data_IF_926211511641
#
_entry.id   IF_926211511641
#
_cell.length_a   1.000
_cell.length_b   1.000
_cell.length_c   1.000
_cell.angle_alpha   90.00
_cell.angle_beta   90.00
_cell.angle_gamma   90.00
#
_symmetry.space_group_name_H-M   'P 1'
#
loop_
_entity.id
_entity.type
_entity.pdbx_description
1 polymer ?
#
# COMPACT_ATOMS: atom_id res chain seq x y z
N UNK A 1 18.42 12.44 4.29
CA UNK A 1 17.60 11.78 3.84
C UNK A 1 17.16 11.06 2.96
N UNK A 2 17.26 9.48 2.52
CA UNK A 2 17.37 9.54 1.12
C UNK A 2 17.49 8.08 0.81
N UNK A 3 17.82 7.31 1.77
CA UNK A 3 18.10 5.83 1.20
C UNK A 3 16.85 4.52 1.25
N UNK A 4 15.97 4.98 2.29
CA UNK A 4 14.63 4.27 2.63
C UNK A 4 13.81 4.03 1.49
N UNK A 5 13.78 5.57 1.09
CA UNK A 5 12.71 5.68 -0.31
C UNK A 5 13.07 5.38 -1.71
N UNK A 6 14.35 4.77 -1.53
CA UNK A 6 14.98 3.96 -3.00
C UNK A 6 14.86 3.01 -2.87
N UNK A 7 14.69 2.17 -2.00
CA UNK A 7 14.56 0.56 -1.84
C UNK A 7 13.30 0.15 -2.11
N UNK A 8 12.85 -0.77 -2.94
CA UNK A 8 11.45 -1.07 -3.36
C UNK A 8 10.65 -2.21 -2.29
N UNK A 9 11.24 -2.61 -1.01
CA UNK A 9 10.29 -2.45 0.13
C UNK A 9 9.68 -1.25 0.63
N UNK A 10 10.57 -0.32 1.15
CA UNK A 10 10.05 0.51 1.38
C UNK A 10 9.31 1.59 0.92
N UNK A 11 9.12 1.39 -0.47
CA UNK A 11 7.97 2.24 -1.16
C UNK A 11 6.45 1.45 -1.15
N UNK A 12 7.04 -0.09 -1.57
CA UNK A 12 5.85 -1.05 -1.12
C UNK A 12 5.22 -0.60 0.11
N UNK A 13 5.73 -0.92 1.58
CA UNK A 13 5.67 0.05 2.80
C UNK A 13 4.98 1.24 2.46
N UNK A 14 5.12 2.57 2.22
CA UNK A 14 4.58 3.48 1.54
C UNK A 14 3.38 4.19 1.05
N UNK A 15 3.20 3.23 -0.27
CA UNK A 15 1.78 3.17 -1.09
C UNK A 15 1.09 2.11 -0.14
N UNK A 16 1.54 0.94 0.93
CA UNK A 16 0.20 0.35 1.78
C UNK A 16 0.23 1.52 2.45
N UNK A 17 1.06 2.57 3.45
CA UNK A 17 0.29 2.93 4.61
C UNK A 17 -0.33 4.25 3.62
N UNK A 18 0.04 4.74 2.48
CA UNK A 18 -0.56 5.81 1.80
C UNK A 18 -1.99 5.35 1.39
N UNK A 19 -2.22 4.30 1.13
CA UNK A 19 -3.26 3.66 0.29
C UNK A 19 -3.87 3.29 1.95
N UNK A 20 -3.89 3.10 2.76
CA UNK A 20 -4.51 2.75 3.88
C UNK A 20 -5.46 3.97 4.43
N UNK A 21 -4.61 5.20 4.06
CA UNK A 21 -5.28 6.49 4.74
C UNK A 21 -6.18 7.26 3.61
N UNK A 22 -5.86 6.88 2.05
CA UNK A 22 -6.55 7.19 1.35
C UNK A 22 -7.94 6.35 1.10
N UNK A 23 -7.88 5.50 1.76
CA UNK A 23 -9.03 4.09 1.71
C UNK A 23 -10.03 4.39 3.14
N UNK A 24 -9.67 4.53 4.18
CA UNK A 24 -10.20 5.02 5.01
C UNK A 24 -10.51 6.06 5.25
N UNK A 25 -9.89 6.98 5.31
CA UNK A 25 -10.55 8.74 5.34
C UNK A 25 -10.69 9.45 4.30
N UNK A 26 -9.97 8.43 2.66
CA UNK A 26 -10.90 9.12 1.39
C UNK A 26 -12.46 8.35 1.46
N UNK A 27 -12.53 7.51 1.29
CA UNK A 27 -13.90 7.15 1.23
C UNK A 27 -14.77 7.77 2.08
N UNK A 28 -13.95 8.06 3.75
CA UNK A 28 -15.24 8.59 4.65
C UNK A 28 -15.72 10.36 4.45
N UNK A 29 -14.14 11.20 3.81
CA UNK A 29 -14.07 12.30 4.31
C UNK A 29 -14.28 13.10 2.53
N UNK A 30 -13.76 12.86 1.38
CA UNK A 30 -13.60 13.27 0.36
C UNK A 30 -15.30 13.31 -0.57
N UNK A 31 -15.80 12.14 -0.38
CA UNK A 31 -17.11 12.36 -1.13
C UNK A 31 -18.34 13.45 -0.05
N UNK A 32 -18.12 13.70 0.99
CA UNK A 32 -18.62 14.86 2.13
C UNK A 32 -18.62 16.51 1.27
N UNK A 33 -17.15 16.07 0.96
CA UNK A 33 -16.79 17.54 0.57
C UNK A 33 -17.39 17.82 -0.79
N UNK A 34 -17.87 16.88 -1.66
CA UNK A 34 -18.31 17.11 -3.09
C UNK A 34 -19.98 17.01 -2.84
N UNK A 35 -20.86 17.08 -1.54
CA UNK A 35 -22.01 17.09 -1.66
C UNK A 35 -22.81 15.46 -1.38
N UNK A 36 -21.52 14.43 -1.65
CA UNK A 36 -22.12 13.20 -1.56
C UNK A 36 -22.07 12.71 0.17
N UNK A 37 -23.10 12.06 0.62
CA UNK A 37 -23.43 11.51 1.82
C UNK A 37 -21.78 10.05 1.67
N UNK A 38 -21.39 10.19 2.18
CA UNK A 38 -20.37 8.81 2.58
C UNK A 38 -20.52 8.46 3.81
N UNK A 39 -20.58 6.88 3.97
CA UNK A 39 -21.24 6.48 5.64
C UNK A 39 -19.04 5.59 5.71
N UNK A 40 -18.91 5.36 7.19
CA UNK A 40 -17.76 4.70 7.34
C UNK A 40 -18.10 3.29 6.60
N UNK A 41 -16.32 2.82 6.30
CA UNK A 41 -15.90 1.59 5.53
C UNK A 41 -16.25 0.43 6.34
N UNK A 42 -16.48 -0.66 6.47
CA UNK A 42 -16.68 -1.72 6.90
C UNK A 42 -15.12 -2.33 6.71
N UNK A 43 -14.43 -2.54 8.46
CA UNK A 43 -13.18 -2.94 8.38
C UNK A 43 -13.03 -4.54 7.33
N UNK A 44 -13.69 -5.32 6.77
CA UNK A 44 -13.77 -6.47 5.95
C UNK A 44 -13.55 -5.49 4.29
N UNK A 45 -14.28 -4.39 4.16
CA UNK A 45 -14.47 -4.05 2.57
C UNK A 45 -12.80 -3.23 2.57
N UNK A 46 -12.41 -2.55 3.69
CA UNK A 46 -11.05 -2.31 3.65
C UNK A 46 -10.19 -2.95 3.63
N UNK A 47 -10.27 -3.95 4.37
CA UNK A 47 -8.85 -5.60 3.78
C UNK A 47 -9.12 -5.30 2.18
N UNK A 48 -10.44 -5.72 2.10
CA UNK A 48 -10.34 -6.53 0.46
C UNK A 48 -9.64 -5.54 -0.30
N UNK A 49 -9.83 -3.90 -0.20
CA UNK A 49 -9.25 -2.89 -0.74
C UNK A 49 -7.89 -2.76 -1.15
N UNK A 50 -7.72 -2.75 0.51
CA UNK A 50 -5.60 -3.51 0.96
C UNK A 50 -5.20 -4.32 0.55
N UNK A 51 -5.55 -5.36 0.27
CA UNK A 51 -5.15 -6.47 -0.54
C UNK A 51 -5.41 -6.57 -2.05
N UNK A 52 -5.81 -5.78 -2.48
CA UNK A 52 -5.97 -5.51 -4.18
C UNK A 52 -4.83 -4.49 -4.23
N UNK A 53 -4.67 -3.56 -3.29
CA UNK A 53 -3.54 -2.87 -3.99
C UNK A 53 -2.14 -3.31 -3.54
N UNK A 54 -2.35 -4.29 -2.39
CA UNK A 54 -1.48 -5.33 -2.48
C UNK A 54 -0.61 -6.13 -2.94
N UNK A 55 -1.96 -6.60 -4.05
CA UNK A 55 -1.35 -7.06 -5.50
C UNK A 55 -0.76 -6.70 -6.41
N UNK A 56 -1.58 -5.63 -6.83
CA UNK A 56 -1.06 -4.50 -7.73
C UNK A 56 0.63 -4.22 -7.03
N UNK A 57 1.08 -3.78 -5.77
CA UNK A 57 2.56 -3.59 -5.59
C UNK A 57 2.90 -4.80 -5.65
N UNK A 58 2.39 -5.95 -5.36
CA UNK A 58 3.33 -7.25 -5.52
C UNK A 58 3.93 -7.18 -7.35
N UNK A 59 3.10 -7.23 -8.07
CA UNK A 59 3.18 -7.01 -9.22
C UNK A 59 4.14 -6.09 -10.17
N UNK A 60 3.89 -5.21 -9.90
CA UNK A 60 4.77 -3.95 -9.93
C UNK A 60 5.97 -4.25 -9.44
N UNK A 61 6.36 -4.78 -8.40
CA UNK A 61 7.86 -4.81 -7.45
C UNK A 61 8.20 -5.86 -8.67
N UNK A 62 7.74 -7.38 -9.06
CA UNK A 62 8.28 -8.52 -9.31
C UNK A 62 8.47 -8.21 -10.72
N UNK A 63 7.66 -7.26 -11.52
CA UNK A 63 8.30 -6.83 -13.03
C UNK A 63 9.05 -6.66 -13.17
N UNK A 64 10.37 -6.46 -12.48
CA UNK A 64 11.87 -6.39 -12.98
C UNK A 64 12.61 -7.41 -11.70
N UNK A 65 14.03 -8.50 -12.06
CA UNK A 65 14.15 -9.75 -11.13
C UNK A 65 15.14 -8.68 -10.46
N UNK A 66 15.81 -7.11 -10.36
CA UNK A 66 16.69 -6.68 -10.04
C UNK A 66 16.11 -6.33 -8.42
N UNK A 67 14.66 -5.67 -8.64
CA UNK A 67 13.74 -4.88 -7.77
C UNK A 67 13.44 -6.04 -6.99
N UNK A 68 12.70 -7.09 -7.65
CA UNK A 68 12.64 -8.15 -6.65
C UNK A 68 13.28 -8.90 -6.25
N UNK A 69 14.64 -8.94 -6.27
CA UNK A 69 15.40 -9.33 -5.53
C UNK A 69 15.87 -8.49 -4.28
N UNK A 70 15.67 -7.42 -4.37
CA UNK A 70 16.08 -6.26 -3.44
C UNK A 70 14.70 -6.24 -2.46
N UNK A 71 13.40 -6.19 -2.95
CA UNK A 71 12.31 -6.55 -2.25
C UNK A 71 12.51 -7.46 -1.57
N UNK A 72 12.90 -8.27 -1.51
CA UNK A 72 12.88 -9.87 -0.53
C UNK A 72 14.05 -9.62 0.79
N UNK A 73 14.95 -8.72 0.17
CA UNK A 73 16.24 -8.83 1.17
C UNK A 73 16.08 -8.11 2.79
N UNK A 74 15.03 -7.60 3.19
CA UNK A 74 14.81 -7.22 4.36
C UNK A 74 14.17 -8.29 4.85
N UNK A 75 13.52 -8.99 4.07
CA UNK A 75 12.24 -10.20 4.41
C UNK A 75 13.06 -11.40 5.32
N UNK A 76 13.96 -11.62 4.11
CA UNK A 76 15.05 -12.63 4.63
C UNK A 76 16.03 -12.86 5.55
N UNK A 77 16.65 -11.07 5.83
CA UNK A 77 17.23 -11.08 7.05
C UNK A 77 16.69 -10.95 8.12
N UNK A 78 15.60 -11.33 8.51
CA UNK A 78 14.44 -11.39 9.42
C UNK A 78 14.04 -12.53 9.96
N UNK A 79 13.74 -13.30 8.57
CA UNK A 79 13.46 -14.66 8.58
C UNK A 79 14.90 -16.11 8.69
N UNK A 80 15.50 -15.61 8.62
CA UNK A 80 17.37 -16.44 9.08
C UNK A 80 17.87 -16.07 9.77
#
# INVERSE_FOLDING_TARGET
MGKHFKHPFGQAALVMVAAYFLIDFGIAYIPPLLGIPSAPVPNSVLLQYLLTVGVGVLLWVSDNETRWAEFKDPIHQVMV
#
